data_IF_657977293877
#
_entry.id   IF_657977293877
#
_cell.length_a   1.000
_cell.length_b   1.000
_cell.length_c   1.000
_cell.angle_alpha   90.00
_cell.angle_beta   90.00
_cell.angle_gamma   90.00
#
_symmetry.space_group_name_H-M   'P 1'
#
loop_
_entity.id
_entity.type
_entity.pdbx_description
1 polymer ?
#
# COMPACT_ATOMS: atom_id res chain seq x y z
N UNK A 1 -5.47 -29.96 -7.50
CA UNK A 1 -4.38 -29.37 -7.98
C UNK A 1 -2.96 -30.70 -8.24
N UNK A 2 -2.83 -30.14 -9.48
CA UNK A 2 -2.43 -31.26 -10.76
C UNK A 2 -0.56 -30.64 -9.79
N UNK A 3 0.32 -31.74 -8.97
CA UNK A 3 1.43 -31.60 -8.01
C UNK A 3 2.43 -31.01 -9.15
N UNK A 4 2.50 -31.40 -10.79
CA UNK A 4 3.41 -31.01 -11.39
C UNK A 4 3.48 -29.50 -11.72
N UNK A 5 2.02 -29.10 -11.88
CA UNK A 5 1.79 -27.62 -11.97
C UNK A 5 2.35 -26.52 -11.19
N UNK A 6 2.89 -27.09 -9.44
CA UNK A 6 3.22 -26.11 -8.43
C UNK A 6 5.01 -26.37 -8.73
N UNK A 7 5.49 -26.90 -9.48
CA UNK A 7 6.85 -26.88 -10.01
C UNK A 7 7.40 -26.16 -11.18
N UNK A 8 6.04 -26.22 -11.69
CA UNK A 8 6.65 -25.19 -13.11
C UNK A 8 6.42 -23.34 -12.89
N UNK A 9 6.93 -22.68 -13.94
CA UNK A 9 6.70 -21.01 -13.88
C UNK A 9 5.14 -21.16 -13.72
N UNK A 10 4.80 -20.18 -12.58
CA UNK A 10 3.17 -19.96 -12.75
C UNK A 10 3.07 -18.41 -13.35
N UNK A 11 2.17 -17.91 -13.12
CA UNK A 11 1.63 -16.36 -13.91
C UNK A 11 2.57 -15.21 -13.17
N UNK A 12 3.08 -14.51 -13.77
CA UNK A 12 3.66 -13.14 -14.06
C UNK A 12 2.72 -12.42 -13.05
N UNK A 13 1.46 -12.37 -12.95
CA UNK A 13 0.68 -11.72 -12.17
C UNK A 13 0.12 -12.89 -10.49
N UNK A 14 0.84 -13.71 -10.24
CA UNK A 14 0.50 -14.47 -9.63
C UNK A 14 -0.48 -15.06 -9.77
N UNK A 15 -1.21 -16.03 -8.80
CA UNK A 15 -2.21 -17.25 -8.68
C UNK A 15 -3.74 -16.60 -9.29
N UNK A 16 -3.87 -16.68 -10.25
CA UNK A 16 -5.54 -16.23 -10.77
C UNK A 16 -6.31 -16.72 -9.68
N UNK A 17 -6.65 -18.01 -8.85
CA UNK A 17 -7.36 -17.84 -8.21
C UNK A 17 -7.69 -17.11 -6.79
N UNK A 18 -6.14 -16.89 -6.59
CA UNK A 18 -6.13 -15.93 -4.91
C UNK A 18 -6.38 -14.51 -5.49
N UNK A 19 -5.73 -14.18 -6.65
CA UNK A 19 -5.92 -12.87 -6.68
C UNK A 19 -7.50 -12.50 -6.69
N UNK A 20 -8.78 -13.60 -7.44
CA UNK A 20 -10.13 -13.41 -7.46
C UNK A 20 -10.68 -13.54 -6.09
N UNK A 21 -9.84 -14.37 -5.28
CA UNK A 21 -10.40 -14.65 -3.95
C UNK A 21 -10.17 -12.96 -3.02
N UNK A 22 -8.96 -12.40 -3.25
CA UNK A 22 -8.47 -11.33 -2.66
C UNK A 22 -9.22 -10.29 -2.85
N UNK A 23 -9.37 -10.02 -4.22
CA UNK A 23 -10.19 -8.67 -4.90
C UNK A 23 -12.06 -9.13 -4.24
N UNK A 24 -12.38 -10.47 -4.41
CA UNK A 24 -13.59 -10.54 -3.64
C UNK A 24 -13.73 -10.53 -2.35
N UNK A 25 -12.69 -10.69 -1.21
CA UNK A 25 -12.64 -10.06 0.19
C UNK A 25 -12.96 -8.39 -0.06
N UNK A 26 -11.62 -8.03 -0.69
CA UNK A 26 -11.42 -6.66 -0.34
C UNK A 26 -12.85 -5.91 -1.01
N UNK A 27 -13.38 -6.28 -2.01
CA UNK A 27 -15.19 -5.59 -2.01
C UNK A 27 -16.19 -5.70 -1.26
N UNK A 28 -16.05 -7.32 -0.80
CA UNK A 28 -17.41 -7.47 0.40
C UNK A 28 -16.79 -7.10 1.78
N UNK A 29 -15.40 -7.05 2.44
CA UNK A 29 -15.19 -7.10 3.38
C UNK A 29 -14.83 -5.40 3.91
N UNK A 30 -14.08 -4.97 2.78
CA UNK A 30 -13.62 -3.56 2.61
C UNK A 30 -14.42 -2.33 2.21
N UNK A 31 -15.52 -3.28 1.62
CA UNK A 31 -16.28 -2.17 0.72
C UNK A 31 -15.43 -1.37 -0.31
N UNK A 32 -14.41 -1.85 -0.88
CA UNK A 32 -14.01 -1.34 -2.05
C UNK A 32 -14.44 -0.90 -3.34
N UNK A 33 -14.37 0.06 -4.02
CA UNK A 33 -14.55 0.08 -5.57
C UNK A 33 -13.81 -0.29 -6.53
N UNK A 34 -14.23 -2.12 -7.41
CA UNK A 34 -13.29 -2.62 -8.42
C UNK A 34 -13.31 -2.28 -9.69
N UNK A 35 -14.25 -0.76 -9.21
CA UNK A 35 -14.15 -0.29 -11.43
C UNK A 35 -13.17 0.25 -11.38
N UNK A 36 -12.30 0.04 -12.71
CA UNK A 36 -11.41 0.99 -12.80
C UNK A 36 -9.89 0.59 -12.18
N UNK A 37 -10.35 -0.44 -12.15
CA UNK A 37 -8.81 -0.77 -10.44
C UNK A 37 -8.58 -2.22 -10.85
N UNK A 38 -7.02 -2.47 -10.27
CA UNK A 38 -6.42 -3.49 -10.45
C UNK A 38 -5.55 -4.10 -9.46
N UNK A 39 -5.54 -5.18 -9.26
CA UNK A 39 -4.88 -6.24 -8.51
C UNK A 39 -3.84 -6.88 -8.84
N UNK A 40 -2.67 -6.79 -7.75
CA UNK A 40 -1.53 -7.99 -8.14
C UNK A 40 -0.85 -8.37 -6.80
N UNK A 41 -1.13 -9.74 -7.01
CA UNK A 41 -0.20 -10.65 -6.53
C UNK A 41 1.04 -10.36 -6.08
N UNK A 42 2.28 -10.08 -4.88
CA UNK A 42 3.49 -9.91 -4.80
C UNK A 42 4.08 -11.01 -3.28
N UNK A 43 5.53 -11.47 -3.54
CA UNK A 43 6.15 -11.99 -2.42
C UNK A 43 6.59 -10.98 -1.51
N UNK A 44 4.87 -11.41 -0.52
CA UNK A 44 4.89 -10.39 0.74
C UNK A 44 4.74 -9.29 0.37
N UNK A 45 4.27 -8.39 1.34
CA UNK A 45 3.73 -6.75 1.20
C UNK A 45 4.97 -5.85 0.73
N UNK A 46 6.63 -6.42 1.34
CA UNK A 46 7.43 -5.66 1.40
C UNK A 46 8.34 -5.73 -0.13
N UNK A 47 7.72 -6.51 -1.18
CA UNK A 47 8.02 -6.41 -2.50
C UNK A 47 7.42 -4.81 -3.15
N UNK A 48 5.77 -5.01 -2.79
CA UNK A 48 5.48 -3.86 -3.08
C UNK A 48 6.47 -2.30 -2.52
N UNK A 49 6.46 -2.43 -1.44
CA UNK A 49 7.77 -1.04 -0.99
C UNK A 49 9.06 -1.27 -1.84
N UNK A 50 9.29 -1.93 -2.30
CA UNK A 50 10.25 -1.56 -3.23
C UNK A 50 10.16 -1.11 -5.11
N UNK A 51 9.25 -1.96 -5.14
CA UNK A 51 8.25 -1.62 -6.90
C UNK A 51 7.78 -0.15 -7.01
N UNK A 52 6.83 0.11 -5.89
CA UNK A 52 5.93 1.61 -6.03
C UNK A 52 6.93 2.60 -5.79
N UNK A 53 7.87 2.53 -5.02
CA UNK A 53 9.20 3.68 -5.62
C UNK A 53 9.56 3.73 -6.80
N UNK A 54 9.88 2.93 -6.75
CA UNK A 54 10.60 2.71 -8.73
C UNK A 54 9.57 3.05 -9.86
N UNK A 55 8.29 2.83 -9.63
CA UNK A 55 7.34 2.67 -10.79
C UNK A 55 7.18 4.37 -10.69
N UNK A 56 7.20 5.08 -9.54
CA UNK A 56 6.14 6.42 -9.55
C UNK A 56 7.65 7.24 -9.05
N UNK A 57 8.30 7.39 -8.76
CA UNK A 57 9.09 8.32 -8.20
C UNK A 57 10.30 8.68 -9.26
N UNK A 58 10.47 9.93 -9.59
CA UNK A 58 11.63 10.92 -10.06
C UNK A 58 12.67 11.17 -9.01
N UNK A 59 14.05 11.22 -9.73
CA UNK A 59 15.12 12.10 -8.61
C UNK A 59 14.89 12.99 -8.64
N UNK A 60 15.05 13.11 -6.33
CA UNK A 60 14.71 14.24 -5.75
C UNK A 60 12.95 14.06 -5.46
N UNK A 61 12.25 13.72 -5.85
CA UNK A 61 11.12 13.45 -5.54
C UNK A 61 10.75 13.11 -3.68
N UNK A 62 9.87 14.21 -3.35
CA UNK A 62 9.69 14.08 -2.03
C UNK A 62 8.38 13.57 -1.73
N UNK A 63 8.32 11.72 -0.88
CA UNK A 63 7.45 11.09 -0.30
C UNK A 63 7.05 11.35 1.40
N UNK A 64 5.84 11.87 2.22
CA UNK A 64 5.80 12.13 3.35
C UNK A 64 4.92 11.01 3.65
N UNK A 65 5.88 11.15 5.15
CA UNK A 65 5.40 9.59 6.06
C UNK A 65 5.41 10.18 7.47
N UNK A 66 5.01 9.22 8.32
CA UNK A 66 4.84 9.49 9.82
C UNK A 66 6.47 9.68 10.19
N UNK A 67 6.25 10.65 11.26
CA UNK A 67 7.82 10.95 11.30
C UNK A 67 8.82 9.77 12.25
N UNK A 68 7.76 8.79 12.61
CA UNK A 68 8.19 7.22 13.01
C UNK A 68 7.18 6.52 12.37
N UNK A 69 7.81 5.86 11.60
CA UNK A 69 7.43 4.55 10.63
C UNK A 69 8.36 3.79 10.42
N UNK A 70 7.79 2.46 9.18
CA UNK A 70 8.49 1.46 8.98
C UNK A 70 9.92 2.05 8.15
N UNK A 71 10.65 1.33 8.71
CA UNK A 71 12.50 1.75 8.26
C UNK A 71 12.57 1.22 6.70
N UNK A 72 11.63 0.02 6.62
CA UNK A 72 12.09 -0.25 5.45
C UNK A 72 11.17 0.68 4.45
N UNK A 73 10.08 1.25 4.54
CA UNK A 73 9.44 2.65 3.37
C UNK A 73 10.28 3.65 3.39
N UNK A 74 11.41 3.81 4.58
CA UNK A 74 12.31 4.84 4.28
C UNK A 74 13.19 4.71 3.26
N UNK A 75 13.97 3.33 3.51
CA UNK A 75 14.45 2.92 3.02
C UNK A 75 14.53 2.92 1.19
N UNK A 76 13.57 2.86 0.87
CA UNK A 76 12.94 2.13 -0.52
C UNK A 76 12.44 3.60 -0.95
N UNK A 77 12.04 4.51 -0.86
CA UNK A 77 12.63 6.15 -1.11
C UNK A 77 13.51 6.57 -1.31
N UNK A 78 14.44 6.14 -0.41
CA UNK A 78 15.93 7.28 -0.56
C UNK A 78 16.87 6.17 -1.62
N UNK A 79 16.85 4.68 -1.72
CA UNK A 79 17.49 3.83 -2.56
C UNK A 79 17.10 4.48 -4.07
N UNK A 80 16.23 4.84 -4.06
CA UNK A 80 15.56 5.49 -5.84
C UNK A 80 15.74 7.14 -5.37
N UNK A 81 16.65 7.63 -4.98
CA UNK A 81 17.11 8.96 -4.98
C UNK A 81 16.15 10.32 -4.23
N UNK A 82 14.49 9.92 -3.96
CA UNK A 82 13.72 10.08 -3.22
C UNK A 82 14.39 10.62 -1.87
N UNK A 83 13.13 11.78 -1.18
CA UNK A 83 13.25 12.26 -0.07
C UNK A 83 12.55 11.34 0.97
N UNK A 84 12.62 11.44 1.50
CA UNK A 84 11.69 10.47 3.04
C UNK A 84 11.66 11.93 3.64
N UNK A 85 10.37 12.15 4.13
CA UNK A 85 10.07 13.80 4.95
C UNK A 85 9.65 12.88 5.98
N UNK A 86 9.77 13.00 7.05
CA UNK A 86 8.76 12.63 8.18
C UNK A 86 7.99 13.99 8.63
N UNK A 87 6.52 13.64 9.02
CA UNK A 87 5.43 14.88 9.11
C UNK A 87 5.24 14.41 10.38
N UNK A 88 5.20 15.66 11.30
CA UNK A 88 4.89 15.33 12.70
C UNK A 88 3.58 14.49 13.03
N UNK A 89 3.55 13.71 14.42
CA UNK A 89 2.47 13.35 14.41
C UNK A 89 1.56 13.60 15.99
N UNK A 90 0.36 13.04 15.92
CA UNK A 90 -0.07 13.68 17.43
C UNK A 90 -0.38 11.65 18.02
N UNK A 91 -1.55 11.67 19.20
CA UNK A 91 -2.06 10.44 19.18
C UNK A 91 -2.92 9.89 18.41
N UNK A 92 -3.15 10.81 17.37
CA UNK A 92 -4.25 10.16 16.09
C UNK A 92 -3.44 10.29 15.01
N UNK A 93 -2.32 10.08 14.85
CA UNK A 93 -1.03 10.20 13.52
C UNK A 93 -0.46 11.13 13.13
N UNK A 94 -0.29 11.54 11.87
CA UNK A 94 -0.02 12.06 10.83
C UNK A 94 -0.98 13.72 11.28
N UNK A 95 -0.29 14.72 11.53
CA UNK A 95 -0.81 16.07 11.50
C UNK A 95 -1.33 16.68 10.58
N UNK A 96 -2.30 16.87 9.99
CA UNK A 96 -2.67 17.51 8.60
C UNK A 96 -2.35 18.52 8.56
N UNK A 97 -2.31 19.26 9.03
CA UNK A 97 -1.35 20.69 8.73
C UNK A 97 0.06 20.98 8.32
N UNK A 98 0.83 20.27 9.05
CA UNK A 98 1.82 20.00 9.12
C UNK A 98 2.23 19.10 8.18
N UNK A 99 1.13 18.40 7.30
CA UNK A 99 1.23 17.66 5.93
C UNK A 99 0.88 18.46 4.93
N UNK A 100 0.07 19.58 5.47
CA UNK A 100 -0.22 20.54 4.05
C UNK A 100 0.90 21.32 4.06
N UNK A 101 1.52 21.81 5.20
CA UNK A 101 2.60 22.98 4.57
C UNK A 101 4.12 21.44 3.94
N UNK A 102 3.82 21.21 4.22
CA UNK A 102 5.21 20.23 3.63
C UNK A 102 4.75 20.07 2.08
N UNK A 103 3.64 19.60 1.72
CA UNK A 103 2.68 19.39 0.39
C UNK A 103 3.01 20.96 -0.16
N UNK A 104 2.89 22.42 0.23
CA UNK A 104 3.29 23.36 -0.38
C UNK A 104 4.49 23.62 -0.96
N UNK A 105 5.58 22.84 -0.68
CA UNK A 105 6.89 22.32 -2.00
C UNK A 105 6.91 22.35 -2.75
N UNK A 106 5.25 21.65 -3.56
CA UNK A 106 5.21 21.17 -4.65
C UNK A 106 6.01 19.93 -5.39
N UNK A 107 6.61 19.12 -4.29
CA UNK A 107 7.17 18.34 -4.91
C UNK A 107 7.45 16.74 -4.15
N UNK A 108 5.93 16.95 -3.19
CA UNK A 108 5.24 15.55 -3.16
C UNK A 108 4.74 15.04 -4.46
N UNK A 109 5.32 13.37 -4.42
CA UNK A 109 4.93 12.65 -4.94
C UNK A 109 3.49 11.76 -4.22
N UNK A 110 3.59 11.18 -3.54
CA UNK A 110 2.61 10.41 -2.18
C UNK A 110 2.97 10.48 -1.23
N UNK A 111 2.07 10.19 -0.27
CA UNK A 111 1.98 9.83 0.91
C UNK A 111 2.15 8.27 1.46
N UNK A 112 3.18 8.06 2.45
CA UNK A 112 2.56 6.82 2.85
C UNK A 112 2.31 6.69 4.55
N UNK A 113 1.49 5.59 4.63
CA UNK A 113 1.16 5.52 6.08
C UNK A 113 0.61 4.29 6.14
N UNK A 114 0.79 3.96 7.53
CA UNK A 114 0.05 2.69 8.10
C UNK A 114 -1.06 3.22 9.29
N UNK A 115 -2.43 3.26 8.47
CA UNK A 115 -3.50 3.67 9.20
C UNK A 115 -4.20 2.65 10.34
N UNK A 116 -3.74 1.64 10.14
CA UNK A 116 -3.99 0.99 11.72
C UNK A 116 -3.05 0.40 12.46
N UNK A 117 -3.05 0.57 13.35
CA UNK A 117 -1.67 -0.65 14.42
C UNK A 117 -0.54 -0.10 13.96
N UNK A 118 -0.31 1.12 13.28
CA UNK A 118 1.13 1.96 13.37
C UNK A 118 2.53 1.62 13.20
N UNK A 119 3.52 1.12 12.59
CA UNK A 119 4.64 0.58 13.08
C UNK A 119 5.52 1.56 13.14
N UNK A 120 5.93 2.49 14.15
CA UNK A 120 6.16 1.20 15.44
C UNK A 120 5.07 1.75 16.65
N UNK A 121 4.19 2.74 16.32
CA UNK A 121 3.95 3.77 17.15
C UNK A 121 2.53 3.10 18.05
N UNK A 122 1.68 2.08 17.39
CA UNK A 122 0.26 1.54 17.53
C UNK A 122 -0.55 2.09 17.59
N UNK A 123 -0.52 3.19 16.78
CA UNK A 123 -1.77 4.79 16.84
C UNK A 123 -2.26 3.74 15.26
N UNK A 124 -3.65 3.46 15.95
CA UNK A 124 -5.22 3.95 15.02
C UNK A 124 -5.40 4.74 14.05
N UNK A 125 -5.32 5.54 13.11
CA UNK A 125 -5.66 6.45 12.43
C UNK A 125 -7.20 6.45 12.45
N UNK A 126 -8.00 7.33 13.36
CA UNK A 126 -9.67 7.75 13.31
C UNK A 126 -10.11 8.34 12.25
N UNK A 127 -10.97 7.93 11.32
CA UNK A 127 -11.99 8.11 10.10
C UNK A 127 -11.48 9.79 9.70
N UNK A 128 -11.70 10.56 10.50
CA UNK A 128 -12.15 12.20 9.95
C UNK A 128 -10.49 11.91 9.80
N UNK A 129 -9.51 12.21 10.96
CA UNK A 129 -8.27 12.47 10.35
C UNK A 129 -7.75 11.71 9.11
N UNK A 130 -8.22 10.46 8.33
CA UNK A 130 -8.09 9.81 6.92
C UNK A 130 -8.53 10.73 6.21
N UNK A 131 -10.01 11.33 6.69
CA UNK A 131 -10.67 12.21 5.08
C UNK A 131 -9.57 13.67 5.52
N UNK A 132 -9.37 14.23 6.55
CA UNK A 132 -8.69 15.36 6.65
C UNK A 132 -7.31 15.08 5.49
N UNK A 133 -6.39 13.56 6.11
CA UNK A 133 -5.54 13.82 4.90
C UNK A 133 -5.99 13.06 3.59
N UNK A 134 -7.02 12.87 3.36
CA UNK A 134 -7.36 12.69 1.45
C UNK A 134 -7.87 13.98 1.09
N UNK A 135 -8.39 14.79 1.75
CA UNK A 135 -8.46 16.45 0.88
C UNK A 135 -7.29 16.85 0.86
N UNK A 136 -6.30 16.58 1.68
CA UNK A 136 -4.80 17.28 1.52
C UNK A 136 -4.40 16.64 0.04
N UNK A 137 -4.33 15.48 -0.01
CA UNK A 137 -3.69 14.44 -0.83
C UNK A 137 -4.41 15.01 -2.50
N UNK A 138 -5.69 15.10 -2.38
CA UNK A 138 -6.80 15.59 -3.42
C UNK A 138 -6.19 16.87 -4.20
N UNK A 139 -6.18 18.13 -3.22
CA UNK A 139 -5.64 19.64 -3.08
C UNK A 139 -3.83 19.36 -3.77
N UNK A 140 -3.09 18.60 -3.44
CA UNK A 140 -1.56 18.65 -4.15
C UNK A 140 -1.29 17.77 -4.63
N UNK A 141 -2.59 16.98 -5.43
CA UNK A 141 -2.38 15.93 -6.01
C UNK A 141 -1.54 14.78 -5.88
N UNK A 142 -1.11 14.46 -4.64
CA UNK A 142 -0.16 13.28 -4.22
C UNK A 142 -1.02 11.97 -4.44
N UNK A 143 -0.67 11.03 -4.50
CA UNK A 143 -0.92 9.62 -4.37
C UNK A 143 -0.79 9.35 -2.50
N UNK A 144 -1.78 8.62 -2.53
CA UNK A 144 -1.29 7.67 -1.20
C UNK A 144 -1.52 6.05 -1.01
N UNK A 145 -0.23 5.90 -0.48
CA UNK A 145 0.30 4.55 -0.50
C UNK A 145 -0.38 4.02 0.85
N UNK A 146 -1.21 3.32 0.69
CA UNK A 146 -2.28 2.60 2.50
C UNK A 146 -1.36 1.41 2.47
N UNK A 147 -0.07 1.16 3.04
CA UNK A 147 -0.24 -0.28 3.45
C UNK A 147 -0.66 -0.78 5.06
N UNK A 148 -1.57 -1.79 5.02
CA UNK A 148 -2.60 -2.34 5.93
C UNK A 148 -2.54 -3.71 6.13
N UNK A 149 -1.36 -4.04 7.01
CA UNK A 149 -0.70 -5.56 7.23
C UNK A 149 -1.61 -5.89 8.79
N UNK A 150 -1.95 -4.85 9.24
CA UNK A 150 -2.77 -5.01 10.57
C UNK A 150 -3.99 -4.88 10.50
N UNK A 151 -4.74 -4.21 9.97
CA UNK A 151 -6.17 -3.83 10.10
C UNK A 151 -7.25 -4.58 10.30
N UNK A 152 -6.70 -6.36 9.99
CA UNK A 152 -7.93 -7.23 9.94
C UNK A 152 -7.13 -8.29 11.53
N UNK A 153 -6.61 -7.93 11.69
CA UNK A 153 -6.17 -8.31 13.07
C UNK A 153 -6.79 -7.52 14.48
N UNK A 154 -7.43 -7.17 14.19
CA UNK A 154 -8.08 -6.45 15.64
C UNK A 154 -8.68 -7.19 16.62
N UNK A 155 -8.15 -6.37 17.94
CA UNK A 155 -8.83 -7.69 19.26
C UNK A 155 -10.16 -6.57 19.82
N UNK A 156 -9.94 -5.54 19.47
CA UNK A 156 -11.16 -4.44 20.08
C UNK A 156 -10.98 -2.97 19.55
N UNK A 157 -12.57 -2.72 19.33
CA UNK A 157 -13.28 -1.44 18.80
C UNK A 157 -13.64 -1.78 17.44
N UNK A 158 -14.22 -1.17 17.01
CA UNK A 158 -14.87 -1.13 15.62
C UNK A 158 -13.79 -1.25 14.26
N UNK A 159 -14.48 -1.33 12.89
CA UNK A 159 -13.88 -1.45 12.04
C UNK A 159 -13.68 0.13 11.26
N UNK A 160 -12.27 0.58 10.93
CA UNK A 160 -12.66 1.99 10.37
C UNK A 160 -12.45 1.99 8.42
N UNK A 161 -12.87 2.38 8.22
CA UNK A 161 -13.09 2.54 6.70
C UNK A 161 -11.63 2.99 6.08
N UNK A 162 -11.40 1.77 5.30
CA UNK A 162 -9.94 2.31 4.56
C UNK A 162 -9.75 3.78 3.71
N UNK A 163 -8.99 4.06 3.17
CA UNK A 163 -8.72 4.85 2.31
C UNK A 163 -9.34 4.59 1.03
N UNK A 164 -8.69 3.52 0.66
CA UNK A 164 -9.19 3.11 -0.80
C UNK A 164 -10.42 2.69 -0.35
N UNK A 165 -11.21 2.47 0.28
CA UNK A 165 -12.72 2.11 0.16
C UNK A 165 -13.93 3.58 0.31
N UNK A 166 -13.13 4.83 0.19
CA UNK A 166 -13.87 5.97 -0.37
C UNK A 166 -12.96 6.79 -0.80
N UNK A 167 -11.79 6.20 -1.53
CA UNK A 167 -11.45 6.80 -2.98
C UNK A 167 -12.39 6.96 -4.00
N UNK A 168 -12.74 8.07 -4.44
CA UNK A 168 -13.34 8.79 -5.74
C UNK A 168 -12.64 8.96 -6.86
N UNK A 169 -11.07 9.67 -6.79
CA UNK A 169 -10.60 10.06 -7.38
C UNK A 169 -8.67 9.23 -8.05
N UNK A 170 -9.02 7.78 -7.76
CA UNK A 170 -8.27 6.94 -8.21
C UNK A 170 -6.80 6.89 -7.85
N UNK A 171 -6.53 7.59 -6.63
CA UNK A 171 -5.52 7.88 -5.75
C UNK A 171 -4.46 7.27 -4.80
N UNK A 172 -5.73 6.45 -4.19
CA UNK A 172 -5.11 5.07 -3.04
C UNK A 172 -4.85 4.00 -3.73
N UNK A 173 -3.24 3.49 -3.58
CA UNK A 173 -3.01 2.78 -3.70
C UNK A 173 -2.91 1.54 -2.34
N UNK A 174 -3.64 0.57 -2.32
CA UNK A 174 -3.57 -0.10 -0.89
C UNK A 174 -2.96 -1.51 -0.66
N UNK A 175 -2.13 -1.62 -0.11
CA UNK A 175 -1.27 -2.81 0.15
C UNK A 175 -1.72 -3.84 1.51
N UNK A 176 -1.94 -4.54 1.29
CA UNK A 176 -2.32 -6.14 1.75
C UNK A 176 -1.20 -6.50 1.85
N UNK A 177 -1.12 -7.97 3.23
CA UNK A 177 -0.34 -8.77 3.31
C UNK A 177 -1.30 -9.89 4.45
N UNK A 178 -1.10 -11.36 3.42
CA UNK A 178 -1.04 -12.33 4.23
C UNK A 178 -0.47 -12.71 5.76
N UNK A 179 0.98 -11.99 5.58
CA UNK A 179 2.09 -12.44 6.90
C UNK A 179 1.05 -12.21 8.27
N UNK A 180 0.29 -11.53 8.41
CA UNK A 180 -0.05 -11.36 9.62
C UNK A 180 -1.16 -12.26 9.90
N UNK A 181 -2.34 -12.72 8.71
CA UNK A 181 -3.74 -13.13 9.25
C UNK A 181 -3.13 -15.06 9.05
N UNK A 182 -2.29 -15.11 8.32
CA UNK A 182 -2.05 -16.30 8.08
C UNK A 182 -0.80 -16.90 8.49
N UNK A 183 0.05 -16.29 7.73
CA UNK A 183 1.65 -16.92 8.02
C UNK A 183 2.62 -16.04 7.24
N UNK A 184 3.37 -15.50 8.07
CA UNK A 184 4.73 -15.17 7.70
C UNK A 184 5.71 -15.64 6.35
N UNK A 185 5.68 -16.96 6.98
CA UNK A 185 6.49 -17.79 6.03
C UNK A 185 6.19 -17.62 4.63
N UNK A 186 4.81 -17.80 4.21
CA UNK A 186 4.70 -18.01 2.69
C UNK A 186 4.35 -17.17 2.01
N UNK A 187 4.84 -15.94 2.66
CA UNK A 187 5.48 -14.50 1.52
C UNK A 187 4.48 -14.06 0.83
N UNK A 188 3.20 -14.23 0.86
CA UNK A 188 1.97 -13.51 0.58
C UNK A 188 1.23 -11.84 0.83
N UNK A 189 1.89 -11.16 -0.60
CA UNK A 189 1.20 -9.71 -0.06
C UNK A 189 0.39 -9.36 -1.48
N UNK A 190 0.30 -8.25 -1.78
CA UNK A 190 -1.09 -7.99 -2.70
C UNK A 190 -0.84 -6.11 -3.05
N UNK A 191 -1.69 -5.51 -3.80
CA UNK A 191 -1.73 -4.14 -4.18
C UNK A 191 -2.86 -4.15 -5.40
N UNK A 192 -3.80 -3.09 -4.41
CA UNK A 192 -4.82 -2.44 -4.90
C UNK A 192 -5.23 -1.58 -5.64
N UNK A 193 -5.52 -0.96 -6.55
CA UNK A 193 -5.49 0.70 -6.75
C UNK A 193 -5.84 0.49 -8.32
N UNK A 194 -5.51 2.14 -9.21
CA UNK A 194 -5.86 2.17 -10.44
C UNK A 194 -5.27 1.58 -11.07
N UNK A 195 -5.73 0.85 -11.70
CA UNK A 195 -5.70 -0.35 -12.89
C UNK A 195 -4.34 0.61 -13.81
N UNK A 196 -4.16 1.62 -14.28
CA UNK A 196 -2.71 1.92 -15.29
C UNK A 196 -1.87 1.68 -14.10
N UNK A 197 -1.57 2.03 -12.98
CA UNK A 197 -0.33 1.97 -12.22
C UNK A 197 -0.33 1.10 -11.71
N UNK A 198 -1.28 -0.13 -11.81
CA UNK A 198 -0.68 -2.04 -11.40
C UNK A 198 -0.27 -2.49 -12.83
N UNK A 199 -0.34 -2.14 -13.64
CA UNK A 199 -0.08 -2.46 -14.87
C UNK A 199 1.49 -2.32 -14.69
N UNK A 200 2.01 -0.56 -14.91
CA UNK A 200 3.26 -0.30 -14.35
C UNK A 200 4.17 -1.35 -13.40
N UNK A 201 3.29 -1.14 -12.57
CA UNK A 201 4.51 -2.10 -11.09
C UNK A 201 4.38 -3.27 -11.60
N UNK A 202 3.27 -3.78 -12.66
CA UNK A 202 3.46 -5.50 -12.37
C UNK A 202 4.45 -5.77 -14.06
N UNK A 203 4.71 -5.24 -15.01
CA UNK A 203 5.66 -4.88 -15.56
C UNK A 203 6.91 -4.71 -15.37
N UNK A 204 7.42 -3.77 -14.44
CA UNK A 204 8.46 -3.89 -13.78
C UNK A 204 8.78 -5.29 -12.65
N UNK A 205 7.60 -5.60 -12.12
CA UNK A 205 7.90 -6.79 -11.33
C UNK A 205 8.52 -7.69 -12.28
N UNK A 206 8.02 -7.74 -13.45
CA UNK A 206 8.21 -9.41 -14.42
C UNK A 206 9.81 -9.60 -14.33
N UNK A 207 9.90 -7.79 -14.57
CA UNK A 207 11.53 -7.86 -15.29
C UNK A 207 12.65 -8.22 -14.25
N UNK A 208 12.03 -7.92 -12.43
CA UNK A 208 12.90 -7.42 -11.68
C UNK A 208 12.55 -8.66 -10.63
N UNK A 209 12.02 -9.26 -9.97
CA UNK A 209 11.92 -10.51 -8.76
C UNK A 209 10.97 -11.75 -9.78
N UNK A 210 10.53 -11.97 -11.21
CA UNK A 210 10.24 -13.05 -11.49
C UNK A 210 8.86 -13.56 -10.38
N UNK A 211 8.60 -14.85 -11.07
CA UNK A 211 7.30 -15.12 -10.46
C UNK A 211 7.15 -15.55 -8.53
N UNK A 212 6.02 -15.63 -8.40
CA UNK A 212 5.72 -16.45 -7.27
C UNK A 212 5.95 -17.90 -6.72
N UNK A 213 6.45 -18.98 -6.03
CA UNK A 213 6.08 -19.91 -6.17
C UNK A 213 4.50 -20.11 -5.80
N UNK A 214 4.44 -21.31 -6.71
CA UNK A 214 2.59 -21.73 -6.45
C UNK A 214 2.55 -22.75 -5.34
N UNK A 215 3.77 -22.85 -4.40
CA UNK A 215 3.58 -23.75 -3.92
C UNK A 215 2.92 -22.85 -2.09
N UNK A 216 2.90 -22.26 -2.49
CA UNK A 216 2.44 -20.74 -1.10
C UNK A 216 1.16 -20.50 -1.45
#
# INVERSE_FOLDING_TARGET
>A
SNPMSLLQYGPMQGDARLAELTLDRLVKTHKMNPEGQGLIISNGAGQLLGLVPITVLELGDEVYMDEFTFTSAINSVRNMGGKALGIKTDEYGMIPSELEKAAQSGKGKYIYLIPNFQNPTGITMPLERRKEIYAIASKYDLFIYEDDPYGEIRFAGEYIPTFKSFDTEDRVLYAGSYSKTLSAGLRVGFLFGPAKVIEAIQALKNNTAGQMPLVT
#
